data_IF_871630673454
#
_entry.id   IF_871630673454
#
_cell.length_a   1.000
_cell.length_b   1.000
_cell.length_c   1.000
_cell.angle_alpha   90.00
_cell.angle_beta   90.00
_cell.angle_gamma   90.00
#
_symmetry.space_group_name_H-M   'P 1'
#
loop_
_entity.id
_entity.type
_entity.pdbx_description
1 polymer ?
#
# COMPACT_ATOMS: atom_id res chain seq x y z
N UNK A 1 15.76 -7.26 14.97
CA UNK A 1 14.75 -8.17 14.82
C UNK A 1 13.29 -7.16 14.51
N UNK A 2 12.84 -7.41 13.12
CA UNK A 2 11.62 -6.80 12.97
C UNK A 2 10.36 -7.21 13.41
N UNK A 3 9.99 -6.87 14.55
CA UNK A 3 8.81 -7.64 15.46
C UNK A 3 7.56 -8.15 14.13
N UNK A 4 7.29 -9.64 13.93
CA UNK A 4 6.47 -9.56 12.88
C UNK A 4 5.05 -9.41 12.81
N UNK A 5 4.26 -8.23 11.88
CA UNK A 5 2.68 -8.51 12.14
C UNK A 5 2.14 -9.81 13.10
N UNK A 6 1.27 -9.86 13.48
CA UNK A 6 0.47 -10.69 13.47
C UNK A 6 -0.60 -10.99 12.59
N UNK A 7 -1.22 -11.84 12.14
CA UNK A 7 -2.52 -12.30 10.86
C UNK A 7 -2.93 -13.42 10.81
N UNK A 8 -4.40 -14.26 10.89
CA UNK A 8 -4.84 -14.93 11.01
C UNK A 8 -5.45 -14.91 9.51
N UNK A 9 -5.44 -16.15 9.04
CA UNK A 9 -5.24 -16.50 7.52
C UNK A 9 -6.80 -16.43 7.16
N UNK A 10 -7.19 -16.14 6.53
CA UNK A 10 -8.42 -15.88 5.40
C UNK A 10 -9.11 -14.43 5.69
N UNK A 11 -8.51 -13.81 7.11
CA UNK A 11 -8.73 -12.62 7.67
C UNK A 11 -7.70 -11.49 6.89
N UNK A 12 -8.43 -9.91 6.61
CA UNK A 12 -7.38 -9.21 6.34
C UNK A 12 -6.73 -8.93 7.39
N UNK A 13 -5.40 -8.16 7.10
CA UNK A 13 -4.40 -7.91 8.37
C UNK A 13 -4.32 -6.19 7.93
N UNK A 14 -4.21 -5.53 9.12
CA UNK A 14 -3.85 -4.04 8.80
C UNK A 14 -2.55 -4.23 8.68
N UNK A 15 -1.65 -2.89 7.84
CA UNK A 15 -0.43 -2.96 7.93
C UNK A 15 -0.50 -1.53 8.18
N UNK A 16 -0.09 -1.07 9.58
CA UNK A 16 0.30 0.20 10.01
C UNK A 16 1.45 0.98 9.33
N UNK A 17 1.68 2.03 8.38
CA UNK A 17 1.87 2.84 7.81
C UNK A 17 2.22 3.94 8.51
N UNK A 18 3.35 4.61 8.26
CA UNK A 18 3.67 6.11 9.05
C UNK A 18 4.32 6.54 7.64
N UNK A 19 3.49 7.79 6.71
CA UNK A 19 3.78 8.17 5.64
C UNK A 19 4.25 9.85 6.18
N UNK A 20 5.68 9.95 5.34
CA UNK A 20 5.33 11.69 5.48
C UNK A 20 5.62 11.56 3.71
N UNK A 21 4.98 12.38 3.07
CA UNK A 21 4.78 13.04 1.78
C UNK A 21 5.17 14.38 1.70
N UNK A 22 6.28 14.76 0.40
CA UNK A 22 7.45 15.80 0.22
C UNK A 22 6.55 16.50 -1.37
N UNK A 23 6.19 17.70 -1.22
CA UNK A 23 5.90 18.25 -3.02
C UNK A 23 4.74 17.59 -3.41
N UNK A 24 3.69 17.16 -2.70
CA UNK A 24 2.77 16.34 -3.18
C UNK A 24 1.59 17.21 -3.48
N UNK A 25 0.75 17.61 -4.54
CA UNK A 25 -0.80 18.58 -4.31
C UNK A 25 -1.24 17.32 -4.16
N UNK A 26 -2.70 18.24 -3.61
CA UNK A 26 -3.32 17.64 -3.10
C UNK A 26 -4.56 16.50 -4.60
N UNK A 27 -4.40 17.16 -5.47
CA UNK A 27 -4.83 16.90 -6.85
C UNK A 27 -3.94 15.07 -7.65
N UNK A 28 -3.20 15.30 -6.53
CA UNK A 28 -2.44 13.83 -7.03
C UNK A 28 -3.38 12.29 -6.86
N UNK A 29 -3.10 11.49 -7.55
CA UNK A 29 -4.24 10.40 -7.16
C UNK A 29 -2.57 9.21 -6.83
N UNK A 30 -2.57 8.97 -5.06
CA UNK A 30 -2.20 7.98 -4.81
C UNK A 30 -2.37 7.40 -4.66
N UNK A 31 -1.40 5.72 -4.56
CA UNK A 31 -1.70 4.66 -4.12
C UNK A 31 -0.43 3.33 -3.10
N UNK A 32 -0.97 3.08 -2.31
CA UNK A 32 -0.16 2.06 -1.46
C UNK A 32 -0.24 0.86 -2.56
N UNK A 33 0.79 0.52 -2.71
CA UNK A 33 1.30 -0.68 -3.44
C UNK A 33 1.70 -1.70 -2.51
N UNK A 34 0.65 -2.94 -2.10
CA UNK A 34 1.49 -3.90 -1.88
C UNK A 34 1.54 -5.23 -2.75
N UNK A 35 3.07 -5.82 -2.48
CA UNK A 35 2.95 -6.66 -3.61
C UNK A 35 3.45 -7.99 -2.79
N UNK A 36 3.41 -9.05 -2.85
CA UNK A 36 3.65 -10.54 -2.56
C UNK A 36 4.75 -10.85 -3.76
N UNK A 37 5.65 -11.82 -2.88
CA UNK A 37 6.15 -12.69 -3.78
C UNK A 37 6.22 -13.37 -4.80
N UNK A 38 4.73 -13.87 -4.82
CA UNK A 38 4.77 -14.60 -6.08
C UNK A 38 3.82 -13.65 -7.39
N UNK A 39 4.04 -12.34 -7.03
CA UNK A 39 3.95 -11.40 -7.96
C UNK A 39 2.56 -10.69 -7.83
N UNK A 40 1.23 -11.44 -7.09
CA UNK A 40 0.14 -10.27 -6.65
C UNK A 40 0.49 -8.84 -6.47
N UNK A 41 -0.57 -8.41 -6.53
CA UNK A 41 -0.22 -6.74 -6.32
C UNK A 41 -1.71 -6.21 -5.83
N UNK A 42 -1.79 -5.83 -4.57
CA UNK A 42 -2.76 -5.17 -4.14
C UNK A 42 -2.78 -3.72 -3.70
N UNK A 43 -3.52 -2.78 -4.91
CA UNK A 43 -3.74 -1.55 -4.47
C UNK A 43 -4.51 -0.85 -3.64
N UNK A 44 -4.32 -0.17 -2.87
CA UNK A 44 -5.07 0.71 -1.85
C UNK A 44 -5.05 2.18 -2.37
N UNK A 45 -6.45 2.71 -2.65
CA UNK A 45 -6.36 4.22 -3.10
C UNK A 45 -6.04 5.24 -1.43
N UNK A 46 -4.86 6.28 -1.27
CA UNK A 46 -4.44 7.12 -0.23
C UNK A 46 -5.12 8.25 -0.77
N UNK A 47 -7.20 8.27 -0.05
CA UNK A 47 -7.44 10.07 -0.14
C UNK A 47 -6.57 11.11 0.70
N UNK A 48 -6.14 11.94 0.08
CA UNK A 48 -5.23 12.82 0.61
C UNK A 48 -6.17 14.15 1.54
N UNK A 49 -7.40 13.64 0.99
CA UNK A 49 -8.50 14.83 1.70
C UNK A 49 -8.63 14.78 3.15
N UNK A 50 -8.29 12.93 3.36
CA UNK A 50 -8.28 12.71 4.50
C UNK A 50 -7.49 12.80 5.23
N UNK A 51 -6.15 13.68 5.03
CA UNK A 51 -5.05 13.63 5.77
C UNK A 51 -4.44 15.38 5.43
N UNK A 52 -4.46 15.65 7.14
CA UNK A 52 -4.42 17.18 7.25
C UNK A 52 -2.51 17.26 7.11
N UNK A 53 -2.84 18.30 6.37
CA UNK A 53 -0.94 19.17 6.09
C UNK A 53 -1.29 19.60 4.96
N UNK A 54 -0.25 20.49 4.82
CA UNK A 54 0.22 21.07 3.34
C UNK A 54 0.70 20.42 1.95
N UNK A 55 1.15 20.64 0.72
CA UNK A 55 1.29 20.57 -0.48
C UNK A 55 3.27 20.30 -0.33
N UNK A 56 3.47 21.01 0.88
CA UNK A 56 4.63 20.98 0.91
C UNK A 56 5.23 19.72 1.99
N UNK A 57 4.57 19.65 3.21
CA UNK A 57 4.80 18.05 3.54
C UNK A 57 3.77 17.52 4.38
N UNK A 58 3.01 16.20 4.17
CA UNK A 58 2.06 16.32 5.27
C UNK A 58 2.66 14.88 5.70
N UNK A 59 2.01 14.92 6.98
CA UNK A 59 2.56 13.44 8.01
C UNK A 59 1.26 12.88 8.05
N UNK A 60 1.33 11.64 7.98
CA UNK A 60 -0.20 10.95 8.53
C UNK A 60 -0.24 9.30 9.23
N UNK A 61 -0.83 8.50 9.68
CA UNK A 61 -0.32 7.17 10.29
C UNK A 61 -1.75 6.47 9.06
N UNK A 62 -1.60 5.80 8.57
CA UNK A 62 -2.83 5.10 7.88
C UNK A 62 -2.81 3.67 8.09
N UNK A 63 -3.46 3.02 8.27
CA UNK A 63 -4.10 1.47 8.18
C UNK A 63 -4.14 0.95 7.26
N UNK A 64 -2.97 -0.25 6.39
CA UNK A 64 -3.61 -0.65 5.15
C UNK A 64 -4.00 -1.61 5.17
N UNK A 65 -5.53 -2.02 4.73
CA UNK A 65 -5.69 -3.42 4.79
C UNK A 65 -5.00 -4.42 3.64
N UNK A 66 -4.85 -5.06 4.10
CA UNK A 66 -4.26 -6.55 3.40
C UNK A 66 -5.08 -7.81 3.13
N UNK A 67 -5.72 -8.23 2.06
CA UNK A 67 -7.15 -9.13 2.25
C UNK A 67 -6.48 -10.74 1.91
N UNK A 68 -5.35 -10.34 1.03
CA UNK A 68 -5.08 -12.14 0.72
C UNK A 68 -4.14 -12.92 1.97
N UNK A 69 -4.57 -12.84 2.88
CA UNK A 69 -3.51 -13.65 3.50
C UNK A 69 -3.48 -15.16 3.56
N UNK A 70 -2.74 -15.81 3.16
CA UNK A 70 -2.59 -17.04 2.66
C UNK A 70 -2.71 -18.18 4.10
N UNK A 71 -2.83 -19.60 3.97
CA UNK A 71 -2.20 -20.71 5.28
C UNK A 71 -0.86 -20.87 5.00
N UNK A 72 -0.36 -20.01 5.63
CA UNK A 72 1.26 -20.05 5.84
C UNK A 72 1.91 -19.61 6.91
N UNK A 73 2.81 -20.29 7.08
CA UNK A 73 3.11 -19.67 9.01
C UNK A 73 3.39 -18.18 8.70
N UNK A 74 4.59 -17.82 7.61
CA UNK A 74 5.07 -16.79 7.86
C UNK A 74 4.59 -16.21 5.88
N UNK A 75 4.50 -14.92 5.70
CA UNK A 75 4.22 -13.87 5.15
C UNK A 75 5.72 -12.81 4.45
N UNK A 76 5.61 -12.64 3.85
CA UNK A 76 6.55 -11.31 3.45
C UNK A 76 5.87 -10.29 2.28
N UNK A 77 5.60 -9.31 3.18
CA UNK A 77 4.94 -8.28 2.33
C UNK A 77 5.83 -7.12 1.64
N UNK A 78 5.74 -6.74 0.37
CA UNK A 78 6.35 -5.57 -0.40
C UNK A 78 5.49 -4.46 -0.30
N UNK A 79 5.86 -3.03 0.20
CA UNK A 79 5.06 -1.93 0.33
C UNK A 79 5.79 -0.99 -0.24
N UNK A 80 4.83 0.11 -1.07
CA UNK A 80 5.75 1.22 -1.75
C UNK A 80 4.22 2.37 -2.04
N UNK A 81 4.68 3.57 -1.84
CA UNK A 81 3.52 4.53 -2.64
C UNK A 81 3.92 4.68 -3.99
N UNK A 82 2.40 4.87 -5.23
CA UNK A 82 3.14 5.28 -6.05
C UNK A 82 1.97 6.56 -6.60
N UNK A 83 2.27 7.22 -7.51
CA UNK A 83 1.50 8.82 -7.78
C UNK A 83 1.08 7.68 -9.35
N UNK A 84 -0.59 8.13 -9.46
CA UNK A 84 -0.79 7.75 -10.93
C UNK A 84 -0.98 8.88 -12.07
N UNK A 85 -0.31 8.43 -12.86
CA UNK A 85 -0.23 9.05 -13.84
C UNK A 85 -1.31 9.88 -14.69
N UNK A 86 -1.69 11.21 -14.30
CA UNK A 86 -2.55 11.75 -14.96
C UNK A 86 -3.20 11.96 -16.52
N UNK A 87 -1.65 11.70 -17.51
CA UNK A 87 -1.66 11.99 -18.83
C UNK A 87 -2.46 11.35 -19.48
N UNK A 88 -4.04 11.88 -20.12
CA UNK A 88 -4.49 11.42 -21.09
C UNK A 88 -4.61 9.99 -22.26
N UNK A 89 -3.12 10.11 -23.13
CA UNK A 89 -2.48 9.65 -23.97
C UNK A 89 -2.08 8.05 -23.72
N UNK A 90 -2.10 7.65 -22.28
CA UNK A 90 -2.27 6.47 -21.72
C UNK A 90 -3.49 5.39 -20.92
N UNK A 91 -2.74 4.42 -22.30
CA UNK A 91 -4.12 3.57 -22.06
C UNK A 91 -4.73 2.90 -20.93
N UNK A 92 -5.68 2.64 -20.29
CA UNK A 92 -5.76 1.79 -18.73
C UNK A 92 -5.03 0.90 -19.23
N UNK A 93 -4.62 0.74 -17.70
CA UNK A 93 -3.67 -0.83 -17.16
C UNK A 93 -4.61 -2.00 -16.59
N UNK A 94 -5.65 -1.38 -15.47
CA UNK A 94 -6.53 -1.93 -15.25
C UNK A 94 -8.04 -1.92 -15.26
N UNK A 95 -8.64 -2.94 -15.52
CA UNK A 95 -10.49 -2.89 -15.79
C UNK A 95 -11.24 -2.90 -13.75
N UNK A 96 -10.38 -3.41 -12.92
CA UNK A 96 -11.47 -3.43 -11.94
C UNK A 96 -10.33 -3.43 -10.89
N UNK A 97 -10.76 -2.43 -9.59
CA UNK A 97 -10.23 -1.75 -8.24
C UNK A 97 -8.60 -1.64 -7.92
N UNK A 98 -8.56 -0.72 -9.02
CA UNK A 98 -6.82 -0.14 -8.74
C UNK A 98 -6.87 1.21 -9.51
N UNK A 99 -5.35 1.57 -9.75
CA UNK A 99 -4.91 2.47 -10.99
C UNK A 99 -5.14 2.06 -11.90
N UNK A 100 -5.82 3.38 -12.94
CA UNK A 100 -5.85 3.01 -14.36
C UNK A 100 -5.22 3.20 -14.88
N UNK A 101 -4.01 4.06 -14.52
CA UNK A 101 -3.15 4.53 -15.50
C UNK A 101 -1.36 3.64 -14.90
N UNK A 102 -0.95 3.82 -15.48
CA UNK A 102 0.64 3.45 -14.88
C UNK A 102 1.45 4.47 -13.32
N UNK A 103 1.72 3.46 -12.45
CA UNK A 103 2.32 4.27 -11.05
C UNK A 103 3.74 4.54 -11.50
N UNK A 104 3.72 5.93 -11.11
CA UNK A 104 5.66 6.36 -10.75
C UNK A 104 5.92 5.54 -9.24
N UNK A 105 6.77 5.13 -8.64
CA UNK A 105 7.13 4.94 -7.29
C UNK A 105 7.52 6.50 -6.57
N UNK A 106 7.57 6.46 -5.70
CA UNK A 106 7.36 7.63 -4.94
C UNK A 106 8.56 6.98 -3.63
N UNK A 107 8.51 5.49 -3.61
CA UNK A 107 9.72 5.52 -2.46
C UNK A 107 10.40 4.32 -2.80
N UNK A 108 11.24 3.58 -2.60
CA UNK A 108 11.72 2.42 -2.31
C UNK A 108 10.56 1.24 -1.43
N UNK A 109 10.42 -0.15 -2.20
CA UNK A 109 9.94 -0.79 -1.01
C UNK A 109 10.47 -1.51 -0.17
N UNK A 110 8.95 -1.50 0.80
CA UNK A 110 9.42 -1.31 2.64
C UNK A 110 9.49 -3.36 2.56
N UNK A 111 10.19 -4.20 3.27
CA UNK A 111 9.30 -5.20 3.88
C UNK A 111 8.84 -5.02 5.01
N UNK A 112 7.42 -6.05 4.64
CA UNK A 112 6.73 -5.86 6.29
C UNK A 112 6.46 -7.56 6.49
N UNK A 113 7.02 -7.99 7.58
CA UNK A 113 6.77 -9.37 7.65
C UNK A 113 5.97 -9.81 8.49
N UNK A 114 5.22 -10.32 8.13
CA UNK A 114 3.90 -11.09 9.19
C UNK A 114 3.81 -12.98 9.47
N UNK A 115 3.18 -12.94 10.44
CA UNK A 115 3.42 -14.13 10.99
C UNK A 115 2.00 -14.59 11.46
N UNK A 116 1.63 -15.89 10.97
CA UNK A 116 0.52 -16.27 11.54
C UNK A 116 -0.16 -16.17 13.06
N UNK A 117 -1.22 -16.31 13.50
CA UNK A 117 -1.30 -16.60 15.02
C UNK A 117 -1.79 -17.88 15.14
N UNK A 118 -0.94 -18.85 15.93
CA UNK A 118 -1.45 -20.26 16.86
C UNK A 118 -2.98 -19.88 17.32
N UNK A 119 -3.86 -20.58 16.87
CA UNK A 119 -4.85 -21.07 18.08
C UNK A 119 -4.30 -22.26 19.03
N UNK A 120 -3.41 -21.34 20.28
CA UNK A 120 -3.20 -22.70 21.20
C UNK A 120 -5.00 -23.81 21.68
#
# INVERSE_FOLDING_TARGET
>A
MEHPLPFVSGLPVGVPCEITLHNISSESKLWLRMTLDDGFVQHIFLDLDCFEGSEVVRKFAFVAPFYRTPEAYYLTLKVCIGAECLFENVGPVQRFGGPKRELVLLCKEKQVYLSKVNKD
#
